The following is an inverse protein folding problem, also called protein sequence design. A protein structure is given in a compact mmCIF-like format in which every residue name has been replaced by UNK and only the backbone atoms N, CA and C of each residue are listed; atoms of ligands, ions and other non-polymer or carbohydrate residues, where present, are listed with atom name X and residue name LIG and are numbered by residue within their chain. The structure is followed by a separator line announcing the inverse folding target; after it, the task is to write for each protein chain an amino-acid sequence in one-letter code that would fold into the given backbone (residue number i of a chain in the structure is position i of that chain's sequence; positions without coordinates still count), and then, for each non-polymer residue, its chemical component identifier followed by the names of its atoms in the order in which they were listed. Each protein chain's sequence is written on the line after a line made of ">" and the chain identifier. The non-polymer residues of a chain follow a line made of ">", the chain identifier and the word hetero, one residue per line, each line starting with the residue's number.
data_IF_430659345866
#
_entry.id   IF_430659345866
#
_cell.length_a   1.000
_cell.length_b   1.000
_cell.length_c   1.000
_cell.angle_alpha   90.00
_cell.angle_beta   90.00
_cell.angle_gamma   90.00
#
_symmetry.space_group_name_H-M   'P 1'
#
loop_
_entity.id
_entity.type
_entity.pdbx_description
1 polymer ?
#
# COMPACT_ATOMS: atom_id res chain seq x y z
N UNK A 1 -33.79 -23.45 1.38
CA UNK A 1 -32.91 -23.47 0.49
C UNK A 1 -31.57 -22.67 1.18
N UNK A 2 -30.57 -22.51 1.95
CA UNK A 2 -29.29 -22.00 2.36
C UNK A 2 -28.13 -21.89 1.59
N UNK A 3 -27.99 -20.62 1.28
CA UNK A 3 -26.80 -20.20 0.73
C UNK A 3 -25.65 -20.55 1.72
N UNK A 4 -24.63 -21.34 1.24
CA UNK A 4 -23.40 -21.23 2.13
C UNK A 4 -22.73 -20.43 2.13
N UNK A 5 -22.25 -19.82 3.35
CA UNK A 5 -21.25 -18.80 3.74
C UNK A 5 -19.72 -19.65 3.21
N UNK A 6 -19.44 -19.22 2.22
CA UNK A 6 -18.27 -19.27 1.28
C UNK A 6 -16.80 -19.41 2.04
N UNK A 7 -16.12 -20.11 3.16
CA UNK A 7 -15.20 -19.94 3.96
C UNK A 7 -13.96 -19.47 3.18
N UNK A 8 -13.61 -18.53 3.53
CA UNK A 8 -12.46 -17.65 3.38
C UNK A 8 -10.90 -18.43 3.88
N UNK A 9 -10.91 -19.70 4.19
CA UNK A 9 -9.84 -20.45 4.96
C UNK A 9 -8.73 -20.85 4.20
N UNK A 10 -8.65 -20.52 2.61
CA UNK A 10 -8.05 -21.19 1.85
C UNK A 10 -7.09 -20.35 0.96
N UNK A 11 -6.65 -19.02 1.31
CA UNK A 11 -5.95 -18.44 0.68
C UNK A 11 -3.97 -18.58 0.79
N UNK A 12 -3.61 -19.15 0.03
CA UNK A 12 -2.40 -19.70 -0.02
C UNK A 12 -1.08 -18.59 -0.06
N UNK A 13 -0.18 -18.21 0.34
CA UNK A 13 0.82 -17.26 -0.15
C UNK A 13 1.91 -17.82 -0.53
N UNK A 14 2.49 -17.70 -1.67
CA UNK A 14 3.97 -18.61 -2.45
C UNK A 14 4.92 -16.94 -2.26
N UNK A 15 5.73 -16.77 -1.59
CA UNK A 15 6.94 -16.31 -1.30
C UNK A 15 7.75 -16.73 -2.03
N UNK A 16 8.64 -16.41 -3.15
CA UNK A 16 9.82 -16.93 -3.74
C UNK A 16 11.10 -15.91 -2.99
N UNK A 17 11.89 -16.44 -2.27
CA UNK A 17 13.06 -16.30 -1.71
C UNK A 17 14.39 -16.91 -2.71
N UNK A 18 14.67 -16.61 -3.05
CA UNK A 18 16.11 -17.39 -4.08
C UNK A 18 15.66 -18.28 -5.00
N UNK A 19 15.87 -18.44 -6.16
CA UNK A 19 15.61 -19.74 -7.27
C UNK A 19 15.49 -20.87 -6.43
N UNK A 20 15.88 -21.38 -5.16
CA UNK A 20 16.00 -22.66 -4.72
C UNK A 20 15.11 -23.06 -3.60
N UNK A 21 14.31 -21.93 -3.07
CA UNK A 21 13.63 -21.65 -1.73
C UNK A 21 12.10 -21.35 -2.20
N UNK A 22 11.29 -22.21 -1.92
CA UNK A 22 9.72 -21.79 -1.83
C UNK A 22 9.10 -21.78 -0.27
N UNK A 23 8.70 -20.89 -0.13
CA UNK A 23 7.91 -21.36 1.31
C UNK A 23 7.08 -21.04 1.31
N UNK A 24 5.99 -22.07 1.44
CA UNK A 24 4.41 -22.35 1.38
C UNK A 24 4.21 -21.96 3.27
N UNK A 25 3.59 -21.18 3.11
CA UNK A 25 2.84 -20.61 4.31
C UNK A 25 1.25 -21.20 4.34
N UNK A 26 1.32 -21.99 5.15
CA UNK A 26 -0.06 -22.98 5.30
C UNK A 26 -0.89 -22.07 5.76
N UNK A 27 -1.81 -21.32 5.82
CA UNK A 27 -2.93 -20.87 6.63
C UNK A 27 -3.30 -21.60 7.75
N UNK A 28 -3.84 -22.62 7.62
CA UNK A 28 -4.73 -23.67 8.24
C UNK A 28 -4.02 -23.82 9.52
N UNK A 29 -3.06 -23.44 9.67
CA UNK A 29 -2.14 -23.77 11.17
C UNK A 29 -2.01 -22.78 11.97
N UNK A 30 -2.35 -21.73 11.64
CA UNK A 30 -2.05 -20.44 11.89
C UNK A 30 -3.74 -20.12 13.07
N UNK A 31 -5.09 -20.45 12.23
CA UNK A 31 -6.14 -20.11 12.51
C UNK A 31 -5.88 -20.65 14.21
N UNK A 32 -5.46 -22.03 14.51
CA UNK A 32 -6.23 -22.64 15.55
C UNK A 32 -5.50 -22.41 17.04
N UNK A 33 -3.93 -22.24 16.69
CA UNK A 33 -3.23 -21.64 17.99
C UNK A 33 -3.02 -19.88 18.38
N UNK A 34 -3.53 -19.26 17.59
CA UNK A 34 -3.80 -17.58 17.40
C UNK A 34 -4.89 -16.97 18.02
N UNK A 35 -6.29 -17.55 18.14
CA UNK A 35 -7.63 -17.34 18.37
C UNK A 35 -7.87 -17.44 20.12
N UNK A 36 -6.91 -17.76 20.63
CA UNK A 36 -6.82 -17.85 22.09
C UNK A 36 -6.25 -17.02 22.88
N UNK A 37 -4.88 -16.55 22.53
CA UNK A 37 -3.94 -15.29 22.96
C UNK A 37 -4.02 -14.56 22.88
N UNK A 38 -4.29 -13.87 21.32
CA UNK A 38 -3.90 -12.31 20.79
C UNK A 38 -5.85 -11.98 21.13
N UNK A 39 -5.96 -11.11 22.08
CA UNK A 39 -6.57 -9.98 22.00
C UNK A 39 -5.94 -8.80 20.87
N UNK A 40 -6.74 -8.93 19.59
CA UNK A 40 -5.67 -8.17 18.60
C UNK A 40 -6.04 -7.00 18.68
N UNK A 41 -4.19 -6.21 19.36
CA UNK A 41 -3.93 -5.14 19.60
C UNK A 41 -4.73 -4.20 18.13
N UNK A 42 -5.96 -3.79 18.90
CA UNK A 42 -6.55 -2.49 17.88
C UNK A 42 -5.36 -1.95 17.45
N UNK A 43 -5.01 -1.60 15.89
CA UNK A 43 -4.16 -0.91 15.52
C UNK A 43 -4.97 0.94 14.74
N UNK A 44 -4.06 1.44 14.94
CA UNK A 44 -5.06 2.74 14.38
C UNK A 44 -4.49 2.64 12.95
N UNK A 45 -4.97 3.05 12.29
CA UNK A 45 -4.45 2.90 10.56
C UNK A 45 -5.01 4.22 9.82
N UNK A 46 -4.02 5.05 9.36
CA UNK A 46 -4.08 6.21 8.85
C UNK A 46 -4.32 5.92 7.43
N UNK A 47 -5.29 6.39 6.17
CA UNK A 47 -5.37 5.68 5.17
C UNK A 47 -5.60 7.08 4.30
N UNK A 48 -4.53 7.36 3.07
CA UNK A 48 -4.82 8.77 2.33
C UNK A 48 -5.22 7.57 1.07
N UNK A 49 -5.76 8.39 0.20
CA UNK A 49 -6.37 8.00 -1.16
C UNK A 49 -7.65 6.83 -1.14
N UNK A 50 -8.14 6.66 0.11
CA UNK A 50 -9.46 5.67 1.06
C UNK A 50 -10.28 5.95 -0.41
N UNK A 51 -10.88 6.96 -0.37
CA UNK A 51 -11.97 7.25 -1.78
C UNK A 51 -11.60 6.59 -3.26
N UNK A 52 -10.58 5.92 -3.64
CA UNK A 52 -10.19 5.27 -4.71
C UNK A 52 -10.08 4.30 -4.71
N UNK A 53 -10.25 3.53 -6.21
CA UNK A 53 -10.29 2.62 -6.29
C UNK A 53 -9.92 1.09 -5.75
N UNK A 54 -8.83 1.12 -5.54
CA UNK A 54 -7.59 0.44 -4.09
C UNK A 54 -7.64 0.85 -2.80
N UNK A 55 -7.54 1.85 -2.74
CA UNK A 55 -7.82 2.32 -1.21
C UNK A 55 -9.08 2.20 -0.17
N UNK A 56 -10.31 2.49 -1.14
CA UNK A 56 -11.67 1.91 -0.49
C UNK A 56 -11.75 -0.13 -0.25
N UNK A 57 -11.01 -0.70 -1.40
CA UNK A 57 -10.75 -1.80 -0.41
C UNK A 57 -10.17 -2.50 0.20
N UNK A 58 -9.15 -1.85 0.58
CA UNK A 58 -8.32 -1.71 1.63
C UNK A 58 -8.85 -1.48 2.64
N UNK A 59 -10.07 -0.07 2.35
CA UNK A 59 -10.45 -0.01 4.12
C UNK A 59 -11.73 -0.86 4.73
N UNK A 60 -12.34 -1.28 3.78
CA UNK A 60 -13.17 -2.30 3.65
C UNK A 60 -12.42 -3.85 4.46
N UNK A 61 -11.09 -3.72 4.16
CA UNK A 61 -10.73 -5.54 4.54
C UNK A 61 -9.75 -5.04 6.18
N UNK A 62 -9.18 -3.74 6.36
CA UNK A 62 -9.16 -3.22 7.56
C UNK A 62 -10.01 -3.27 8.50
N UNK A 63 -11.21 -2.76 8.65
CA UNK A 63 -12.18 -2.81 9.14
C UNK A 63 -12.72 -4.13 9.56
N UNK A 64 -13.19 -5.19 8.48
CA UNK A 64 -13.45 -6.29 8.27
C UNK A 64 -12.58 -7.27 9.66
N UNK A 65 -10.95 -6.56 9.62
CA UNK A 65 -10.28 -7.25 10.24
C UNK A 65 -10.28 -6.68 12.13
N UNK A 66 -11.11 -5.99 12.39
CA UNK A 66 -11.58 -5.39 13.45
C UNK A 66 -10.45 -3.91 13.87
N UNK A 67 -9.87 -3.33 12.88
CA UNK A 67 -8.98 -2.77 12.84
C UNK A 67 -9.68 -0.93 13.26
N UNK A 68 -8.89 0.46 13.83
CA UNK A 68 -9.77 1.35 13.45
C UNK A 68 -8.77 1.77 12.82
N UNK A 69 -9.51 2.62 11.52
CA UNK A 69 -9.31 3.14 10.37
C UNK A 69 -9.95 4.52 10.57
N UNK A 70 -8.68 5.86 10.12
CA UNK A 70 -8.92 6.53 9.89
C UNK A 70 -8.10 7.10 8.35
N UNK A 71 -9.19 7.95 8.10
CA UNK A 71 -9.49 8.41 6.51
C UNK A 71 -9.32 9.33 6.42
N UNK A 72 -8.31 10.32 5.29
CA UNK A 72 -8.21 11.68 4.85
C UNK A 72 -8.61 11.51 3.52
N UNK A 73 -10.42 12.79 2.90
CA UNK A 73 -10.45 12.07 1.70
C UNK A 73 -11.52 13.57 1.56
N UNK A 74 -11.57 14.27 0.28
CA UNK A 74 -12.11 15.37 -0.19
C UNK A 74 -12.88 15.21 -0.13
N UNK A 75 -13.70 14.03 -0.60
CA UNK A 75 -15.45 13.85 -0.42
C UNK A 75 -15.47 12.02 0.00
N UNK A 76 -16.79 12.07 0.28
CA UNK A 76 -16.79 10.49 0.77
C UNK A 76 -17.97 10.06 -0.30
N UNK A 77 -18.77 10.31 -1.41
CA UNK A 77 -19.52 9.84 -2.26
C UNK A 77 -19.09 8.68 -3.11
N UNK A 78 -17.54 8.38 -2.87
CA UNK A 78 -16.97 7.20 -3.51
C UNK A 78 -16.97 6.28 -2.63
N UNK A 79 -17.68 6.29 -1.23
CA UNK A 79 -16.89 5.37 -0.60
C UNK A 79 -18.71 4.86 -0.15
N UNK A 80 -18.77 3.49 0.49
CA UNK A 80 -20.00 2.77 0.50
C UNK A 80 -20.75 3.26 1.72
N UNK A 81 -22.39 3.57 1.99
CA UNK A 81 -22.67 4.21 3.42
C UNK A 81 -22.24 3.22 4.18
N UNK A 82 -21.95 1.40 4.35
CA UNK A 82 -21.86 0.33 5.10
C UNK A 82 -20.39 1.23 5.66
N UNK A 83 -19.43 1.49 4.71
CA UNK A 83 -18.47 1.74 4.88
C UNK A 83 -18.27 3.26 6.50
N UNK A 84 -19.19 3.88 5.77
CA UNK A 84 -19.00 5.34 6.64
C UNK A 84 -19.23 5.03 8.00
N UNK A 85 -20.31 4.33 7.82
CA UNK A 85 -21.13 4.42 9.17
C UNK A 85 -20.67 3.21 10.03
N UNK A 86 -19.48 2.47 9.66
CA UNK A 86 -18.83 1.71 10.44
C UNK A 86 -17.83 2.81 11.91
N UNK A 87 -18.20 1.71 13.16
CA UNK A 87 -17.66 2.47 14.31
C UNK A 87 -16.52 2.37 14.54
N UNK A 88 -15.26 1.56 13.55
CA UNK A 88 -13.86 1.51 13.41
C UNK A 88 -13.59 2.85 12.65
N UNK A 89 -14.11 3.79 12.45
CA UNK A 89 -13.97 4.42 10.97
C UNK A 89 -14.08 5.37 11.78
N UNK A 90 -13.15 6.60 11.16
CA UNK A 90 -13.05 7.99 11.21
C UNK A 90 -12.67 8.62 10.11
N UNK A 91 -13.74 9.99 9.78
CA UNK A 91 -12.94 10.51 8.29
C UNK A 91 -12.87 11.99 8.51
N UNK A 92 -11.83 12.34 8.02
CA UNK A 92 -11.09 13.72 7.76
C UNK A 92 -11.58 13.82 6.09
N UNK A 93 -12.47 15.18 6.09
CA UNK A 93 -12.83 15.90 4.77
C UNK A 93 -12.30 16.82 4.60
N UNK A 94 -11.11 16.53 4.08
CA UNK A 94 -9.82 17.64 3.60
C UNK A 94 -9.56 17.26 2.32
N UNK A 95 -8.57 17.91 1.73
CA UNK A 95 -7.49 17.93 0.89
C UNK A 95 -6.30 17.75 1.43
N UNK A 96 -5.38 16.09 1.50
CA UNK A 96 -4.11 16.41 2.35
C UNK A 96 -3.45 17.27 1.66
N UNK A 97 -3.14 18.14 0.35
CA UNK A 97 -2.21 19.05 0.67
C UNK A 97 -2.09 20.22 1.19
N UNK A 98 -3.14 20.46 1.37
CA UNK A 98 -4.29 21.76 1.90
C UNK A 98 -4.88 21.50 3.40
N UNK A 99 -4.20 20.66 4.11
CA UNK A 99 -4.29 20.68 5.93
C UNK A 99 -2.76 21.19 6.31
N UNK A 100 -2.93 21.87 7.40
CA UNK A 100 -1.50 23.13 8.05
C UNK A 100 -0.94 22.01 8.41
N UNK A 101 0.63 21.98 8.85
CA UNK A 101 1.21 20.95 9.46
C UNK A 101 0.54 20.25 11.21
N UNK A 102 0.45 21.57 11.34
CA UNK A 102 -0.55 20.99 12.76
C UNK A 102 -1.67 19.77 12.75
N UNK A 103 -2.16 20.52 11.58
CA UNK A 103 -3.79 19.18 11.76
C UNK A 103 -3.24 18.07 11.36
N UNK A 104 -2.24 18.01 10.20
CA UNK A 104 -1.37 16.38 9.97
C UNK A 104 -0.64 15.82 10.95
N UNK A 105 -0.05 16.75 12.02
CA UNK A 105 0.22 15.92 13.00
C UNK A 105 -0.72 15.65 13.82
N UNK A 106 -1.68 16.31 14.16
CA UNK A 106 -2.80 15.87 14.92
C UNK A 106 -3.52 14.48 14.33
N UNK A 107 -3.49 14.38 12.97
CA UNK A 107 -4.31 13.29 12.17
C UNK A 107 -3.88 12.55 12.37
N UNK A 108 -2.42 12.43 11.85
CA UNK A 108 -1.47 11.39 11.99
C UNK A 108 -0.67 10.89 13.70
N UNK A 109 -1.36 11.90 14.43
CA UNK A 109 -1.36 11.66 15.94
C UNK A 109 -1.80 10.28 16.59
N UNK A 110 -0.99 9.47 17.09
CA UNK A 110 -1.79 7.90 18.00
C UNK A 110 -1.67 6.64 16.95
N UNK A 111 -1.41 7.15 15.43
CA UNK A 111 -1.62 6.16 14.59
C UNK A 111 0.01 5.07 14.37
N UNK A 112 -0.39 3.73 14.41
CA UNK A 112 0.40 2.64 13.83
C UNK A 112 0.65 2.17 12.43
N UNK A 113 0.33 2.76 11.87
CA UNK A 113 0.79 2.62 10.58
C UNK A 113 -0.13 3.79 9.44
N UNK A 114 0.53 4.39 8.55
CA UNK A 114 0.30 4.99 7.49
C UNK A 114 0.17 4.61 6.18
N UNK A 115 -0.87 4.01 5.78
CA UNK A 115 -1.11 3.23 4.00
C UNK A 115 -1.26 4.32 3.47
N UNK A 116 -0.79 5.00 1.86
CA UNK A 116 -1.04 5.70 0.69
C UNK A 116 -1.24 4.69 -0.18
N UNK A 117 -2.97 4.96 -0.41
CA UNK A 117 -3.11 4.63 -1.83
C UNK A 117 -3.44 5.82 -2.71
N UNK A 118 -2.42 7.30 -2.68
CA UNK A 118 -2.78 8.07 -3.49
C UNK A 118 -2.14 7.42 -4.80
N UNK A 119 -2.82 8.34 -6.15
CA UNK A 119 -2.63 8.41 -7.24
C UNK A 119 -3.27 9.10 -7.97
N UNK A 120 -2.78 9.63 -9.48
CA UNK A 120 -3.21 10.49 -10.38
C UNK A 120 -4.48 10.04 -11.12
N UNK A 121 -5.47 10.46 -11.05
CA UNK A 121 -6.99 10.02 -11.92
C UNK A 121 -5.96 10.18 -13.31
N UNK A 122 -6.39 8.86 -14.39
CA UNK A 122 -5.79 8.83 -15.59
C UNK A 122 -6.34 9.79 -16.86
N UNK A 123 -7.22 10.78 -16.35
CA UNK A 123 -7.97 11.96 -17.36
C UNK A 123 -6.89 13.26 -17.41
N UNK A 124 -7.22 13.78 -18.60
CA UNK A 124 -5.68 15.00 -19.01
C UNK A 124 -5.73 15.57 -17.80
N UNK A 125 -6.91 15.83 -17.51
CA UNK A 125 -6.54 17.03 -16.27
C UNK A 125 -5.48 15.98 -14.84
N UNK A 126 -5.92 15.00 -14.44
CA UNK A 126 -5.64 14.37 -13.77
C UNK A 126 -3.97 13.87 -13.68
N UNK A 127 -3.34 14.06 -14.78
CA UNK A 127 -2.09 13.73 -16.12
C UNK A 127 -1.46 14.86 -15.60
N UNK A 128 -2.07 16.08 -16.52
CA UNK A 128 -1.29 17.00 -16.92
C UNK A 128 -1.64 18.25 -15.41
N UNK A 129 -2.82 18.40 -14.89
CA UNK A 129 -3.08 19.40 -14.14
C UNK A 129 -2.06 19.35 -12.82
N UNK A 130 -2.68 20.38 -12.00
CA UNK A 130 -2.38 20.29 -10.57
C UNK A 130 -3.38 19.69 -9.88
N UNK A 131 -2.41 18.72 -8.53
CA UNK A 131 -0.81 18.85 -7.94
C UNK A 131 -0.77 18.22 -8.86
N UNK A 132 0.83 18.40 -9.76
CA UNK A 132 1.61 17.40 -10.32
C UNK A 132 2.89 16.31 -9.37
N UNK A 133 3.23 16.92 -8.24
CA UNK A 133 3.54 15.84 -7.02
C UNK A 133 2.68 15.61 -6.11
N UNK A 134 1.84 14.97 -6.10
CA UNK A 134 0.52 14.54 -5.12
C UNK A 134 1.08 13.43 -4.05
N UNK A 135 1.56 12.57 -5.04
CA UNK A 135 2.00 11.30 -3.98
C UNK A 135 3.08 11.80 -3.29
N UNK A 136 4.26 12.09 -3.99
CA UNK A 136 5.59 12.59 -3.17
C UNK A 136 5.69 13.67 -2.20
N UNK A 137 4.68 14.87 -2.55
CA UNK A 137 4.03 16.04 -1.42
C UNK A 137 3.73 15.40 -0.26
N UNK A 138 2.83 14.45 -0.43
CA UNK A 138 1.68 13.78 0.22
C UNK A 138 2.62 12.86 1.32
N UNK A 139 3.44 12.07 0.74
CA UNK A 139 4.46 11.16 1.39
C UNK A 139 5.64 11.90 2.00
N UNK A 140 5.38 13.31 1.95
CA UNK A 140 6.79 13.72 2.45
C UNK A 140 6.12 14.52 3.92
N UNK A 141 4.65 15.16 3.45
CA UNK A 141 4.08 15.97 4.50
C UNK A 141 3.85 14.77 5.57
N UNK A 142 3.61 13.73 5.41
CA UNK A 142 3.04 12.72 6.39
C UNK A 142 4.24 11.92 7.29
N UNK A 143 5.45 11.79 6.54
CA UNK A 143 6.59 11.40 7.38
C UNK A 143 6.98 12.44 8.03
N UNK A 144 7.56 13.99 7.78
CA UNK A 144 7.32 14.79 8.24
C UNK A 144 6.60 15.04 9.60
N UNK A 145 5.03 14.69 9.34
CA UNK A 145 3.90 14.98 10.85
C UNK A 145 4.08 13.85 11.92
N UNK A 146 4.83 12.70 11.09
CA UNK A 146 5.07 11.36 12.50
C UNK A 146 6.45 12.05 12.80
N UNK A 147 7.44 11.92 12.10
CA UNK A 147 8.60 12.91 12.86
C UNK A 147 8.78 14.08 13.87
N UNK A 148 7.36 15.38 13.82
CA UNK A 148 7.20 15.64 14.56
C UNK A 148 6.44 15.42 16.06
N UNK A 149 5.47 14.60 16.19
CA UNK A 149 4.95 13.91 17.05
C UNK A 149 5.53 13.09 17.26
N UNK A 150 6.97 12.75 17.47
CA UNK A 150 8.04 11.99 18.20
C UNK A 150 7.49 10.87 18.81
N UNK A 151 6.82 9.72 18.11
CA UNK A 151 6.14 8.92 18.34
C UNK A 151 7.11 7.50 19.52
N UNK A 152 6.81 6.89 20.41
CA UNK A 152 6.99 6.31 21.14
C UNK A 152 8.03 4.84 20.49
N UNK A 153 6.63 4.53 19.27
CA UNK A 153 7.07 3.55 18.47
C UNK A 153 7.31 3.74 16.69
N UNK A 154 8.01 2.74 16.53
CA UNK A 154 8.29 2.88 14.96
C UNK A 154 6.52 2.79 14.58
N UNK A 155 6.33 4.18 13.46
CA UNK A 155 5.13 3.79 12.32
C UNK A 155 5.73 3.66 11.24
N UNK A 156 4.61 2.58 10.35
CA UNK A 156 4.85 1.42 9.76
C UNK A 156 4.28 2.64 8.64
N UNK A 157 5.33 2.58 7.62
CA UNK A 157 5.14 3.19 6.23
C UNK A 157 4.38 2.20 5.07
N UNK A 158 3.10 2.33 4.29
CA UNK A 158 2.98 1.74 3.03
C UNK A 158 2.68 2.34 2.04
N UNK A 159 3.25 2.70 1.35
CA UNK A 159 2.80 3.30 -0.12
C UNK A 159 2.53 2.43 -1.06
N UNK A 160 1.66 2.45 -1.35
CA UNK A 160 1.04 1.71 -2.96
C UNK A 160 2.04 2.68 -4.24
N UNK A 161 2.61 1.79 -5.42
CA UNK A 161 3.67 2.15 -6.23
C UNK A 161 3.15 1.33 -7.39
N UNK A 162 4.40 1.11 -8.38
CA UNK A 162 3.80 -0.08 -9.36
C UNK A 162 4.80 -0.66 -10.07
N UNK A 163 4.64 -1.81 -11.09
CA UNK A 163 6.03 -2.33 -11.48
C UNK A 163 6.93 -1.24 -12.61
N UNK A 164 6.66 -0.59 -12.65
CA UNK A 164 7.10 0.54 -13.76
C UNK A 164 8.27 1.58 -12.86
N UNK A 165 8.34 1.32 -11.92
CA UNK A 165 9.19 1.91 -10.80
C UNK A 165 10.44 0.79 -10.19
N UNK A 166 11.85 1.28 -10.67
CA UNK A 166 12.75 0.55 -9.95
C UNK A 166 12.90 0.61 -8.75
N UNK A 167 13.68 -0.55 -7.99
CA UNK A 167 13.83 -0.32 -6.79
C UNK A 167 15.88 -0.31 -6.97
N UNK A 168 16.21 1.19 -7.17
CA UNK A 168 17.57 1.47 -7.50
C UNK A 168 18.44 1.25 -6.10
N UNK A 169 18.38 0.55 -5.04
CA UNK A 169 19.08 -0.49 -4.59
C UNK A 169 19.56 -1.88 -4.59
N UNK A 170 18.68 -2.13 -5.84
CA UNK A 170 18.53 -3.71 -6.16
C UNK A 170 19.19 -3.60 -7.72
N UNK A 171 19.45 -4.61 -8.12
CA UNK A 171 20.30 -4.62 -9.87
C UNK A 171 19.35 -5.43 -10.24
N UNK A 172 18.37 -4.46 -10.34
CA UNK A 172 16.92 -4.80 -11.13
C UNK A 172 17.31 -5.28 -12.67
N UNK A 173 16.65 -6.46 -13.53
CA UNK A 173 17.52 -6.84 -15.05
C UNK A 173 16.32 -5.87 -15.74
N UNK A 174 16.55 -4.63 -16.19
CA UNK A 174 16.26 -3.74 -17.07
C UNK A 174 15.94 -3.85 -18.71
N UNK A 175 15.34 -4.42 -19.65
CA UNK A 175 16.00 -4.49 -21.00
C UNK A 175 16.24 -2.70 -21.21
N UNK A 176 16.98 -2.66 -22.03
CA UNK A 176 17.47 -1.51 -23.30
C UNK A 176 15.86 -0.85 -23.76
N UNK A 177 15.35 -1.52 -24.46
CA UNK A 177 13.89 -1.13 -24.86
C UNK A 177 13.00 0.14 -23.49
N UNK A 178 12.83 -0.93 -22.56
CA UNK A 178 11.96 -0.63 -21.33
C UNK A 178 13.17 0.57 -20.45
N UNK A 179 13.99 0.64 -20.71
CA UNK A 179 14.79 1.84 -20.06
C UNK A 179 14.62 2.97 -20.93
N UNK A 180 14.56 2.80 -22.13
CA UNK A 180 14.08 4.19 -23.33
C UNK A 180 12.76 4.16 -22.77
N UNK A 181 11.94 3.49 -22.81
CA UNK A 181 10.49 3.76 -22.33
C UNK A 181 10.07 4.60 -21.39
N UNK A 182 10.56 4.14 -20.19
CA UNK A 182 10.38 4.46 -18.79
C UNK A 182 11.20 5.88 -18.89
N UNK A 183 12.17 6.22 -19.37
CA UNK A 183 12.83 7.49 -19.91
C UNK A 183 11.98 8.77 -20.46
N UNK A 184 11.78 7.79 -21.35
CA UNK A 184 10.34 8.76 -22.03
C UNK A 184 9.09 9.17 -21.31
N UNK A 185 8.68 8.14 -20.84
CA UNK A 185 7.30 7.94 -19.43
C UNK A 185 7.84 9.23 -17.90
N UNK A 186 8.68 9.11 -17.82
CA UNK A 186 9.14 10.09 -17.13
C UNK A 186 9.52 11.55 -17.69
N UNK A 187 9.93 12.38 -18.65
CA UNK A 187 9.57 13.34 -18.88
C UNK A 187 8.24 13.81 -19.73
N UNK A 188 7.52 12.73 -20.09
CA UNK A 188 6.21 12.68 -20.36
C UNK A 188 5.14 12.55 -19.97
N UNK A 189 5.10 11.90 -18.88
CA UNK A 189 3.90 11.03 -18.08
C UNK A 189 4.37 11.91 -16.28
N UNK A 190 3.84 13.26 -16.09
CA UNK A 190 4.44 13.24 -14.82
C UNK A 190 3.64 12.31 -13.38
N UNK A 191 2.96 11.98 -13.56
CA UNK A 191 2.50 10.90 -12.55
C UNK A 191 3.05 9.45 -12.47
N UNK A 192 4.04 9.29 -13.67
CA UNK A 192 4.89 8.24 -13.27
C UNK A 192 6.23 9.18 -13.18
N UNK A 193 6.82 10.32 -12.59
CA UNK A 193 7.72 10.41 -12.08
C UNK A 193 7.53 11.19 -11.00
N UNK A 194 6.31 11.48 -10.46
CA UNK A 194 5.50 11.49 -8.84
C UNK A 194 5.94 10.07 -8.16
N UNK A 195 5.10 9.17 -8.69
CA UNK A 195 5.07 7.81 -8.15
C UNK A 195 6.46 7.40 -7.54
N UNK A 196 7.62 7.34 -8.60
CA UNK A 196 8.96 7.49 -8.29
C UNK A 196 9.32 8.44 -7.63
N UNK A 197 9.46 9.21 -7.29
CA UNK A 197 10.18 10.17 -6.54
C UNK A 197 9.41 10.04 -4.88
N UNK A 198 8.26 9.85 -4.99
CA UNK A 198 7.77 9.40 -3.64
C UNK A 198 8.36 7.73 -3.04
N UNK A 199 8.87 6.55 -3.72
CA UNK A 199 9.15 5.56 -3.44
C UNK A 199 10.80 5.85 -3.23
N UNK A 200 11.33 7.05 -4.16
CA UNK A 200 13.25 7.60 -3.74
C UNK A 200 13.07 8.15 -2.29
N UNK A 201 11.99 9.27 -1.98
CA UNK A 201 11.90 9.47 -1.05
C UNK A 201 12.13 8.94 0.28
N UNK A 202 11.06 7.67 0.31
CA UNK A 202 11.27 6.69 1.41
C UNK A 202 12.39 6.02 1.74
N UNK A 203 13.14 5.26 0.30
CA UNK A 203 14.06 4.82 0.61
C UNK A 203 15.69 5.54 0.75
N UNK A 204 15.82 6.85 0.27
CA UNK A 204 16.98 7.94 0.84
C UNK A 204 16.74 8.65 1.53
N UNK A 205 15.56 9.35 1.93
CA UNK A 205 15.35 10.28 3.10
C UNK A 205 15.12 9.85 4.37
N UNK A 206 14.47 8.41 4.29
CA UNK A 206 13.56 7.47 5.50
C UNK A 206 15.01 6.85 5.70
N UNK A 207 15.52 6.28 4.57
CA UNK A 207 16.47 4.73 4.49
C UNK A 207 15.94 4.03 5.43
N UNK A 208 16.98 3.19 5.82
CA UNK A 208 16.65 1.87 6.70
C UNK A 208 16.95 1.42 7.92
N UNK A 209 17.33 2.72 8.44
CA UNK A 209 17.56 3.30 9.94
C UNK A 209 17.03 3.89 10.28
N UNK A 210 15.69 4.16 10.11
CA UNK A 210 15.18 5.59 10.47
C UNK A 210 14.45 5.29 11.78
N UNK A 211 14.93 5.85 12.96
CA UNK A 211 14.09 5.20 14.13
C UNK A 211 12.60 5.56 14.74
N UNK A 212 11.78 6.41 13.80
CA UNK A 212 10.52 6.45 13.89
C UNK A 212 9.91 6.10 12.82
N UNK A 213 10.09 5.59 11.43
CA UNK A 213 9.18 5.56 10.05
C UNK A 213 10.24 4.44 9.69
N UNK A 214 9.45 3.18 9.65
CA UNK A 214 9.59 1.87 8.85
C UNK A 214 8.65 2.01 7.85
N UNK A 215 9.30 1.34 6.39
CA UNK A 215 8.14 2.03 5.32
C UNK A 215 8.41 0.42 4.63
N UNK A 216 7.39 0.00 3.76
CA UNK A 216 7.60 -0.99 2.27
C UNK A 216 6.80 0.34 1.20
N UNK A 217 7.29 -0.04 0.01
CA UNK A 217 6.38 0.36 -1.31
C UNK A 217 6.14 -0.51 -2.05
N UNK A 218 4.68 -1.00 -1.80
CA UNK A 218 4.68 -2.38 -2.77
C UNK A 218 4.01 -2.08 -4.48
N UNK A 219 4.91 -2.40 -4.76
CA UNK A 219 4.65 -2.94 -6.72
C UNK A 219 3.83 -3.26 -7.20
N UNK A 220 2.38 -3.24 -7.25
CA UNK A 220 1.34 -4.15 -7.98
C UNK A 220 2.00 -4.02 -9.83
N UNK A 221 1.45 -5.15 -10.10
CA UNK A 221 1.74 -4.77 -11.95
C UNK A 221 0.47 -4.02 -12.39
N UNK A 222 -0.39 -4.37 -13.34
CA UNK A 222 -1.68 -4.07 -14.06
C UNK A 222 -2.35 -3.78 -13.34
N UNK A 223 -2.81 -2.92 -12.97
CA UNK A 223 -4.42 -3.37 -12.62
C UNK A 223 -5.84 -4.08 -12.59
N UNK A 224 -6.40 -4.61 -12.42
CA UNK A 224 -7.77 -5.56 -12.94
C UNK A 224 -8.73 -5.16 -11.35
N UNK A 225 -9.75 -5.36 -11.85
CA UNK A 225 -10.92 -5.28 -10.76
C UNK A 225 -11.58 -6.75 -11.14
N UNK A 226 -11.26 -7.69 -10.10
CA UNK A 226 -11.71 -8.99 -9.21
C UNK A 226 -12.59 -8.95 -8.47
N UNK A 227 -13.39 -9.56 -8.33
CA UNK A 227 -14.74 -9.62 -6.83
C UNK A 227 -14.22 -10.17 -5.64
N UNK A 228 -12.99 -11.26 -5.76
CA UNK A 228 -12.43 -11.64 -4.55
C UNK A 228 -10.99 -11.60 -4.93
N UNK A 229 -10.63 -12.18 -3.32
CA UNK A 229 -8.97 -11.96 -2.79
C UNK A 229 -8.52 -13.76 -3.63
N UNK A 230 -7.66 -13.26 -4.44
CA UNK A 230 -6.90 -14.77 -5.19
C UNK A 230 -5.19 -14.97 -4.88
N UNK A 231 -4.86 -16.07 -4.92
CA UNK A 231 -3.12 -16.11 -4.35
C UNK A 231 -2.56 -15.22 -5.47
N UNK A 232 -1.41 -14.71 -4.48
CA UNK A 232 -0.58 -13.64 -5.48
C UNK A 232 0.37 -14.56 -4.89
N UNK A 233 1.43 -13.94 -5.72
CA UNK A 233 3.11 -14.18 -5.86
C UNK A 233 3.87 -12.63 -5.55
N UNK A 234 4.92 -12.60 -4.39
CA UNK A 234 5.28 -11.32 -3.79
C UNK A 234 6.79 -11.42 -4.42
N UNK A 235 7.45 -11.01 -4.97
CA UNK A 235 8.98 -10.54 -5.61
C UNK A 235 9.64 -9.38 -4.65
N UNK A 236 10.61 -9.85 -4.56
CA UNK A 236 12.23 -8.40 -4.11
C UNK A 236 12.21 -7.52 -5.30
N UNK A 237 12.07 -8.04 -6.27
CA UNK A 237 12.39 -7.45 -8.03
C UNK A 237 11.46 -7.97 -9.06
N UNK A 238 11.04 -7.18 -10.14
CA UNK A 238 10.20 -7.53 -11.23
C UNK A 238 10.33 -9.03 -12.04
N UNK A 239 9.84 -9.89 -11.79
CA UNK A 239 10.04 -11.22 -12.68
C UNK A 239 9.79 -11.17 -14.10
N UNK A 240 8.94 -10.13 -14.73
CA UNK A 240 8.38 -9.25 -15.90
C UNK A 240 8.75 -8.15 -16.10
N UNK A 241 8.80 -8.04 -17.69
CA UNK A 241 9.11 -6.66 -17.55
C UNK A 241 7.85 -5.97 -17.52
N UNK A 242 7.77 -4.50 -16.76
CA UNK A 242 6.51 -3.58 -16.79
C UNK A 242 6.07 -2.59 -17.78
N UNK A 243 6.84 -2.95 -19.06
CA UNK A 243 6.33 -2.42 -20.29
C UNK A 243 5.74 -3.41 -21.47
N UNK A 244 6.54 -4.61 -21.59
CA UNK A 244 6.10 -5.26 -22.56
C UNK A 244 5.54 -6.86 -22.05
N UNK A 245 5.32 -6.87 -20.93
CA UNK A 245 4.93 -8.18 -20.00
C UNK A 245 4.76 -8.02 -18.59
N UNK A 246 3.76 -6.56 -18.15
CA UNK A 246 3.58 -6.36 -16.71
C UNK A 246 2.87 -7.71 -15.87
N UNK A 247 2.15 -8.58 -16.57
CA UNK A 247 1.42 -9.27 -15.60
C UNK A 247 -0.08 -8.63 -14.91
N UNK A 248 -0.80 -9.35 -14.43
CA UNK A 248 -1.63 -8.60 -13.46
C UNK A 248 -1.50 -8.55 -12.33
N UNK A 249 -1.89 -7.59 -11.28
CA UNK A 249 -2.25 -7.81 -10.06
C UNK A 249 -4.01 -7.36 -9.87
N UNK A 250 -5.02 -7.86 -9.13
CA UNK A 250 -6.39 -7.51 -8.60
C UNK A 250 -6.08 -6.65 -7.66
N UNK A 251 -6.64 -5.02 -7.86
CA UNK A 251 -7.05 -4.01 -6.97
C UNK A 251 -7.17 -4.77 -5.60
N UNK A 252 -8.38 -5.58 -5.74
CA UNK A 252 -8.21 -5.77 -3.94
C UNK A 252 -7.36 -7.28 -3.50
N UNK A 253 -6.57 -7.63 -4.16
CA UNK A 253 -5.21 -8.61 -3.74
C UNK A 253 -4.33 -7.16 -3.62
N UNK A 254 -4.12 -6.37 -3.95
CA UNK A 254 -3.16 -4.85 -3.54
C UNK A 254 -3.71 -4.71 -2.33
N UNK A 255 -5.19 -4.15 -1.98
CA UNK A 255 -5.86 -3.96 -0.80
C UNK A 255 -5.23 -5.20 0.61
N UNK A 256 -5.56 -6.10 -0.12
CA UNK A 256 -5.55 -7.73 0.86
C UNK A 256 -3.76 -7.61 1.19
N UNK A 257 -2.97 -7.64 0.64
CA UNK A 257 -1.33 -7.37 0.67
C UNK A 257 -1.28 -6.11 1.88
N UNK A 258 -1.81 -4.96 1.24
CA UNK A 258 -1.15 -3.78 2.04
C UNK A 258 -2.09 -3.93 3.19
N UNK A 259 -2.76 -4.78 4.04
CA UNK A 259 -3.58 -4.84 4.67
C UNK A 259 -3.11 -5.71 5.90
N UNK A 260 -2.44 -7.38 5.40
CA UNK A 260 -1.39 -8.04 6.04
C UNK A 260 -0.22 -7.33 6.62
N UNK A 261 0.37 -6.48 5.74
CA UNK A 261 1.63 -5.72 5.72
C UNK A 261 1.65 -5.02 7.17
N UNK A 262 0.22 -3.99 7.17
CA UNK A 262 -0.16 -3.36 8.44
C UNK A 262 -0.10 -4.32 9.76
N UNK A 263 -1.37 -5.72 9.44
CA UNK A 263 -1.34 -6.31 10.81
C UNK A 263 -0.54 -7.56 11.01
N UNK A 264 0.04 -7.97 9.68
CA UNK A 264 0.98 -9.17 10.25
C UNK A 264 2.75 -8.78 10.62
N UNK A 265 3.21 -8.65 11.85
CA UNK A 265 4.76 -8.64 11.78
C UNK A 265 5.38 -9.21 11.09
N UNK A 266 5.36 -10.44 11.02
CA UNK A 266 5.98 -11.30 10.14
C UNK A 266 6.53 -11.14 9.00
N UNK A 267 5.30 -10.59 8.47
CA UNK A 267 5.44 -10.12 6.66
C UNK A 267 6.24 -8.78 6.76
N UNK A 268 5.80 -7.71 7.24
CA UNK A 268 6.23 -6.47 8.07
C UNK A 268 7.76 -6.53 8.20
N UNK A 269 8.07 -7.54 8.71
CA UNK A 269 9.85 -7.73 9.05
C UNK A 269 10.64 -8.00 8.01
N UNK A 270 9.91 -9.06 7.10
CA UNK A 270 10.13 -9.79 5.84
C UNK A 270 10.68 -8.92 4.60
N UNK A 271 9.67 -7.53 4.91
CA UNK A 271 9.47 -6.65 3.76
C UNK A 271 9.76 -5.43 3.98
N UNK A 272 9.97 -4.73 5.08
CA UNK A 272 10.61 -3.17 5.39
C UNK A 272 11.80 -3.01 5.26
N UNK A 273 11.64 -1.48 4.43
CA UNK A 273 12.81 -0.99 3.67
C UNK A 273 12.60 -1.59 2.36
N UNK A 274 12.05 -2.38 1.98
CA UNK A 274 11.69 -2.89 0.43
C UNK A 274 10.61 -2.45 -0.35
N UNK A 275 10.79 -2.43 -1.67
CA UNK A 275 9.94 -2.59 -2.60
C UNK A 275 9.07 -3.62 -3.29
N UNK A 276 8.60 -4.92 -2.78
CA UNK A 276 8.00 -5.53 -3.13
C UNK A 276 7.09 -5.63 -4.05
N UNK A 277 7.55 -6.60 -5.24
CA UNK A 277 6.13 -6.41 -6.66
C UNK A 277 5.61 -7.87 -6.47
N UNK A 278 4.46 -7.85 -6.59
CA UNK A 278 3.33 -8.62 -6.30
C UNK A 278 2.93 -8.59 -7.75
N UNK A 279 2.34 -10.01 -7.84
CA UNK A 279 1.18 -10.43 -8.95
C UNK A 279 0.15 -11.22 -8.86
N UNK A 280 -1.02 -11.56 -9.54
CA UNK A 280 -2.06 -12.40 -9.29
C UNK A 280 -1.15 -14.00 -9.83
N UNK A 281 -1.99 -14.99 -9.16
CA UNK A 281 -1.48 -16.42 -10.22
C UNK A 281 -2.09 -16.73 -10.80
#
# INVERSE_FOLDING_TARGET
>A
MFKGVQDCSNIRWIVYFNPSITIRIDLLKRITIISTIFAAVSMTTLVVGASGATGRLLVEQMLERGQHVRIIVRSTDNLPSEVISHKNLSVICASILDLSESDMAEHVGECDAIVSCLGHNLSFKGIFGKPRRLVTDATRRLCNAVKENSPNKTVKFVLMNSTGNSNRDLKERISFPQKCVIGLLRLLVPPHADNENAADYLRTKIGQSDGVIEWVAVRPASLTNEPEITPITVHPSPTRSAIFNDGKTSRINVGYFMAELVTDESLWDMWKGQMPVIYNV
#
